data_IF_289853341136
#
_entry.id   IF_289853341136
#
_cell.length_a   1.000
_cell.length_b   1.000
_cell.length_c   1.000
_cell.angle_alpha   90.00
_cell.angle_beta   90.00
_cell.angle_gamma   90.00
#
_symmetry.space_group_name_H-M   'P 1'
#
loop_
_entity.id
_entity.type
_entity.pdbx_description
1 polymer ?
#
# COMPACT_ATOMS: atom_id res chain seq x y z
N UNK A 1 48.68 19.26 -0.97
CA UNK A 1 48.49 18.19 0.49
C UNK A 1 47.13 16.81 -0.20
N UNK A 2 47.44 16.06 -0.34
CA UNK A 2 46.11 15.06 -0.45
C UNK A 2 45.71 15.00 0.61
N UNK A 3 44.51 14.32 0.87
CA UNK A 3 43.90 14.10 2.00
C UNK A 3 43.96 12.35 1.92
N UNK A 4 44.72 11.55 3.07
CA UNK A 4 44.92 10.21 2.75
C UNK A 4 43.28 9.55 3.33
N UNK A 5 42.77 9.02 1.92
CA UNK A 5 41.84 8.41 2.25
C UNK A 5 41.92 6.48 2.13
N UNK A 6 41.97 5.89 3.16
CA UNK A 6 41.67 4.19 3.27
C UNK A 6 40.28 3.59 2.22
N UNK A 7 40.74 3.12 0.66
CA UNK A 7 39.73 2.49 0.19
C UNK A 7 39.47 1.08 1.25
N UNK A 8 38.46 1.13 1.57
CA UNK A 8 37.93 -0.38 1.99
C UNK A 8 37.07 -1.07 0.96
N UNK A 9 37.89 -2.23 0.57
CA UNK A 9 36.78 -3.15 -0.44
C UNK A 9 35.90 -3.66 -0.01
N UNK A 10 34.62 -3.52 0.62
CA UNK A 10 33.69 -4.45 1.36
C UNK A 10 32.61 -5.04 0.37
N UNK A 11 32.56 -5.97 0.78
CA UNK A 11 31.17 -6.92 0.19
C UNK A 11 29.99 -6.01 0.71
N UNK A 12 29.93 -4.77 1.10
CA UNK A 12 28.91 -4.23 1.50
C UNK A 12 27.60 -3.87 -0.21
N UNK A 13 26.12 -4.11 0.54
CA UNK A 13 25.25 -4.51 -0.55
C UNK A 13 24.83 -3.53 -0.41
N UNK A 14 24.52 -3.23 -1.82
CA UNK A 14 23.93 -1.42 -2.98
C UNK A 14 22.78 -1.06 -1.97
N UNK A 15 22.37 -1.68 -1.47
CA UNK A 15 21.03 -0.81 -0.15
C UNK A 15 21.56 -0.64 1.04
N UNK A 16 22.45 -1.41 1.62
CA UNK A 16 24.00 -0.99 2.69
C UNK A 16 24.73 0.45 2.54
N UNK A 17 25.13 0.08 1.24
CA UNK A 17 25.94 1.35 1.03
C UNK A 17 25.20 3.05 0.60
N UNK A 18 23.86 2.75 0.14
CA UNK A 18 22.49 3.93 0.37
C UNK A 18 22.42 4.66 1.45
N UNK A 19 22.17 3.45 2.44
CA UNK A 19 21.57 3.57 3.83
C UNK A 19 22.41 4.46 4.76
N UNK A 20 23.83 3.87 4.35
CA UNK A 20 25.30 4.51 4.81
C UNK A 20 25.31 5.86 4.68
N UNK A 21 25.17 6.16 3.31
CA UNK A 21 25.32 7.77 2.17
C UNK A 21 24.31 8.37 2.98
N UNK A 22 23.00 7.83 3.03
CA UNK A 22 21.75 8.81 3.39
C UNK A 22 22.49 9.38 5.57
N UNK A 23 22.74 8.61 6.27
CA UNK A 23 23.03 8.75 7.58
C UNK A 23 23.95 9.54 7.34
N UNK A 24 25.17 9.33 6.60
CA UNK A 24 26.51 10.29 7.05
C UNK A 24 26.18 11.16 6.27
N UNK A 25 24.98 11.89 5.52
CA UNK A 25 24.68 12.85 5.15
C UNK A 25 23.79 13.84 6.10
N UNK A 26 22.95 13.24 6.61
CA UNK A 26 22.01 13.56 7.92
C UNK A 26 22.57 14.19 9.36
N UNK A 27 23.86 13.57 9.35
CA UNK A 27 24.42 14.03 10.40
C UNK A 27 25.36 15.51 10.36
N UNK A 28 25.60 15.40 8.73
CA UNK A 28 26.68 16.80 8.29
C UNK A 28 25.85 17.93 8.18
N UNK A 29 24.69 17.83 8.06
CA UNK A 29 24.08 19.01 7.33
C UNK A 29 22.56 19.30 8.42
N UNK A 30 22.34 20.80 8.63
CA UNK A 30 21.17 21.16 8.94
C UNK A 30 19.84 20.67 8.24
N UNK A 31 19.08 19.79 8.18
CA UNK A 31 18.10 19.58 7.23
C UNK A 31 16.85 20.17 7.02
N UNK A 32 16.05 20.79 6.11
CA UNK A 32 14.96 21.26 5.67
C UNK A 32 13.96 20.34 6.37
N UNK A 33 12.97 20.49 6.82
CA UNK A 33 11.83 19.72 6.82
C UNK A 33 11.36 18.55 5.59
N UNK A 34 11.82 19.07 4.26
CA UNK A 34 11.49 18.33 3.18
C UNK A 34 12.40 17.41 3.29
N UNK A 35 13.81 17.81 3.66
CA UNK A 35 15.01 16.88 3.05
C UNK A 35 14.94 16.11 4.65
N UNK A 36 14.34 15.91 5.57
CA UNK A 36 14.33 15.27 6.69
C UNK A 36 12.78 14.24 6.11
N UNK A 37 12.22 14.40 5.59
CA UNK A 37 10.76 13.45 4.74
C UNK A 37 11.24 12.77 3.51
N UNK A 38 11.99 13.61 2.85
CA UNK A 38 12.96 12.49 1.58
C UNK A 38 13.62 11.11 2.41
N UNK A 39 14.46 12.12 3.57
CA UNK A 39 15.85 11.00 4.23
C UNK A 39 14.88 9.55 4.46
N UNK A 40 13.44 9.70 5.35
CA UNK A 40 12.91 9.03 6.11
C UNK A 40 11.88 8.37 5.16
N UNK A 41 11.56 8.83 4.20
CA UNK A 41 10.47 8.26 2.54
C UNK A 41 11.97 7.29 2.27
N UNK A 42 13.07 7.64 1.65
CA UNK A 42 14.01 6.80 1.32
C UNK A 42 14.68 5.56 1.84
N UNK A 43 14.84 5.66 3.46
CA UNK A 43 14.91 4.40 4.18
C UNK A 43 13.99 3.82 4.44
N UNK A 44 12.71 4.57 4.12
CA UNK A 44 11.67 3.16 4.90
C UNK A 44 11.51 1.98 3.44
N UNK A 45 11.87 2.52 2.15
CA UNK A 45 11.98 1.80 1.00
C UNK A 45 13.10 0.82 1.13
N UNK A 46 14.16 1.63 0.97
CA UNK A 46 15.68 0.31 1.37
C UNK A 46 15.73 -0.88 2.61
N UNK A 47 14.35 -0.40 3.87
CA UNK A 47 14.19 -1.13 4.80
C UNK A 47 12.87 -2.07 4.82
N UNK A 48 11.91 -1.67 3.76
CA UNK A 48 11.22 -2.27 3.57
C UNK A 48 11.38 -3.60 2.43
N UNK A 49 12.59 -3.40 1.54
CA UNK A 49 13.58 -4.55 0.67
C UNK A 49 13.89 -5.13 1.73
N UNK A 50 14.48 -4.85 2.92
CA UNK A 50 15.44 -5.64 3.71
C UNK A 50 14.89 -6.73 4.69
N UNK A 51 13.42 -6.28 4.79
CA UNK A 51 12.55 -6.95 5.54
C UNK A 51 11.71 -8.10 4.83
N UNK A 52 11.57 -7.56 3.43
CA UNK A 52 11.79 -8.76 2.69
C UNK A 52 12.19 -9.72 2.41
N UNK A 53 13.19 -9.35 2.48
CA UNK A 53 14.86 -10.73 2.72
C UNK A 53 14.73 -11.03 3.76
N UNK A 54 14.00 -10.83 5.26
CA UNK A 54 14.04 -11.29 6.31
C UNK A 54 14.90 -10.80 7.54
N UNK A 55 15.68 -10.01 7.08
CA UNK A 55 16.94 -9.33 7.72
C UNK A 55 16.38 -8.15 9.08
N UNK A 56 15.46 -7.80 8.45
CA UNK A 56 14.70 -7.11 9.99
C UNK A 56 13.52 -6.84 10.04
N UNK A 57 13.09 -6.90 11.27
CA UNK A 57 11.51 -7.02 11.91
C UNK A 57 10.68 -5.43 12.20
N UNK A 58 11.46 -4.59 12.78
CA UNK A 58 10.76 -3.29 12.77
C UNK A 58 11.55 -1.92 11.83
N UNK A 59 11.05 -1.67 10.82
CA UNK A 59 11.99 -0.56 9.92
C UNK A 59 11.77 1.08 10.88
N UNK A 60 10.80 1.01 11.73
CA UNK A 60 10.57 2.51 12.09
C UNK A 60 11.88 2.33 13.42
N UNK A 61 12.15 1.58 13.60
CA UNK A 61 13.60 1.29 14.22
C UNK A 61 14.87 1.50 14.16
N UNK A 62 14.69 0.82 13.10
CA UNK A 62 16.13 1.05 12.42
C UNK A 62 16.15 2.48 11.42
N UNK A 63 14.95 3.09 11.01
CA UNK A 63 15.60 4.67 10.95
C UNK A 63 15.63 5.51 11.63
N UNK A 64 14.88 5.26 12.79
CA UNK A 64 14.98 6.06 14.55
C UNK A 64 16.14 5.87 14.54
N UNK A 65 17.08 4.73 14.55
CA UNK A 65 18.70 4.77 14.86
C UNK A 65 19.21 5.11 13.49
N UNK A 66 19.10 5.22 12.91
CA UNK A 66 20.22 5.68 11.62
C UNK A 66 19.85 6.79 11.34
N UNK A 67 18.54 7.80 11.56
CA UNK A 67 18.63 9.21 11.49
C UNK A 67 18.79 9.83 12.94
N UNK A 68 18.82 8.52 14.38
CA UNK A 68 19.14 9.44 15.94
C UNK A 68 18.05 10.32 16.38
N UNK A 69 17.05 9.99 15.50
CA UNK A 69 15.44 10.25 16.14
C UNK A 69 14.78 9.45 16.81
N UNK A 70 13.45 9.77 17.73
CA UNK A 70 12.76 8.67 18.12
C UNK A 70 12.04 8.06 17.10
N UNK A 71 11.56 6.58 17.34
CA UNK A 71 10.25 5.74 16.55
C UNK A 71 9.21 6.37 16.61
N UNK A 72 8.96 7.19 17.29
CA UNK A 72 7.49 7.72 17.30
C UNK A 72 7.79 8.67 16.26
N UNK A 73 8.70 9.84 15.99
CA UNK A 73 9.07 10.42 14.98
C UNK A 73 9.13 10.34 13.66
N UNK A 74 10.07 8.66 13.45
CA UNK A 74 9.91 8.14 11.73
C UNK A 74 8.90 8.14 11.42
N UNK A 75 7.68 7.43 12.58
CA UNK A 75 5.95 7.04 12.43
C UNK A 75 5.59 8.62 11.78
N UNK A 76 5.72 9.37 12.38
CA UNK A 76 5.27 10.71 11.81
C UNK A 76 5.46 11.30 10.72
N UNK A 77 6.48 10.66 9.87
CA UNK A 77 7.31 11.35 8.91
C UNK A 77 6.77 10.11 7.58
N UNK A 78 6.65 8.69 8.13
CA UNK A 78 6.18 7.96 7.14
C UNK A 78 4.56 8.57 7.09
N UNK A 79 3.97 8.57 8.00
CA UNK A 79 2.27 9.46 7.73
C UNK A 79 1.95 10.65 7.09
N UNK A 80 2.88 11.26 7.12
CA UNK A 80 3.22 12.25 6.63
C UNK A 80 3.30 12.82 4.77
N UNK A 81 3.85 11.58 4.65
CA UNK A 81 3.88 10.91 3.17
C UNK A 81 2.67 10.91 2.72
N UNK A 82 1.84 10.54 3.32
CA UNK A 82 0.32 10.36 2.81
C UNK A 82 -0.34 11.63 3.24
N UNK A 83 -0.23 12.98 2.83
CA UNK A 83 -0.60 14.31 2.39
C UNK A 83 -0.57 14.06 0.93
N UNK A 84 -2.08 15.25 1.06
CA UNK A 84 -2.29 15.52 -0.45
C UNK A 84 -0.92 16.60 -0.56
N UNK A 85 -0.46 17.06 -2.18
CA UNK A 85 0.71 17.61 -1.95
C UNK A 85 0.56 19.04 -1.27
N UNK A 86 -0.36 20.17 -1.53
CA UNK A 86 -0.69 20.91 -0.83
C UNK A 86 -0.54 21.04 0.69
N UNK A 87 -0.88 19.76 1.66
CA UNK A 87 -0.94 20.32 2.76
C UNK A 87 0.95 19.62 3.21
N UNK A 88 1.33 18.60 1.95
CA UNK A 88 2.68 18.66 2.04
C UNK A 88 3.99 19.64 1.79
N UNK A 89 3.03 20.78 1.20
CA UNK A 89 3.90 22.31 0.99
C UNK A 89 3.58 23.10 2.15
N UNK A 90 2.46 22.94 2.40
CA UNK A 90 2.39 23.36 3.48
C UNK A 90 3.48 23.26 5.31
N UNK A 91 3.47 22.10 5.09
CA UNK A 91 4.45 21.17 6.11
C UNK A 91 5.91 21.72 5.75
N UNK A 92 6.38 21.61 4.86
CA UNK A 92 7.94 22.55 3.96
C UNK A 92 7.73 23.74 4.11
N UNK A 93 7.12 24.10 4.45
CA UNK A 93 7.06 25.77 4.41
C UNK A 93 6.87 26.17 6.09
N UNK A 94 6.84 24.97 6.75
CA UNK A 94 5.90 25.05 8.44
C UNK A 94 4.85 26.09 8.70
N UNK A 95 3.50 25.83 7.60
CA UNK A 95 2.57 26.15 7.52
C UNK A 95 1.73 25.49 8.57
N UNK A 96 2.60 24.02 8.91
CA UNK A 96 1.80 22.87 9.52
C UNK A 96 2.85 22.86 10.22
N UNK A 97 2.82 21.82 11.29
CA UNK A 97 3.55 21.03 12.13
C UNK A 97 4.18 19.60 11.78
N UNK A 98 4.80 18.59 12.28
CA UNK A 98 4.80 17.62 12.41
C UNK A 98 3.21 16.53 13.04
N UNK A 99 2.93 16.87 13.94
CA UNK A 99 1.93 16.42 14.84
C UNK A 99 0.67 16.98 13.90
N UNK A 100 0.65 17.89 13.58
CA UNK A 100 -0.67 18.16 12.42
C UNK A 100 -0.69 17.09 11.31
N UNK A 101 0.54 17.27 10.80
CA UNK A 101 0.97 16.42 9.18
C UNK A 101 0.87 14.88 9.71
N UNK A 102 0.73 14.60 10.96
CA UNK A 102 0.39 13.00 11.31
C UNK A 102 -1.16 12.73 11.56
N UNK A 103 -1.40 13.55 12.16
CA UNK A 103 -3.13 13.65 12.65
C UNK A 103 -4.02 13.74 10.89
N UNK A 104 -3.58 14.69 9.77
CA UNK A 104 -3.91 14.81 8.84
C UNK A 104 -3.45 13.43 7.65
N UNK A 105 -2.36 12.77 7.63
CA UNK A 105 -1.94 12.16 6.58
C UNK A 105 -2.26 10.58 7.06
N UNK A 106 -3.71 10.67 8.31
CA UNK A 106 -4.28 9.23 8.86
C UNK A 106 -5.85 9.46 8.33
N UNK A 107 -6.35 10.56 7.59
CA UNK A 107 -7.47 10.81 7.11
C UNK A 107 -7.59 10.68 5.73
N UNK A 108 -8.75 10.45 5.14
CA UNK A 108 -9.19 10.75 3.18
C UNK A 108 -8.80 11.56 2.36
N UNK A 109 -8.37 11.50 1.56
CA UNK A 109 -8.42 12.53 0.58
C UNK A 109 -9.12 13.76 0.79
N UNK A 110 -10.67 13.36 0.73
CA UNK A 110 -11.55 14.65 0.84
C UNK A 110 -11.52 14.76 2.34
N UNK A 111 -11.13 14.21 3.24
CA UNK A 111 -10.90 15.12 4.59
C UNK A 111 -10.10 15.99 4.37
N UNK A 112 -8.70 15.37 3.79
CA UNK A 112 -8.00 16.30 3.99
C UNK A 112 -8.02 17.49 3.45
N UNK A 113 -8.62 17.37 2.00
CA UNK A 113 -9.11 18.98 1.01
C UNK A 113 -9.58 20.11 1.94
N UNK A 114 -10.41 19.24 2.77
CA UNK A 114 -11.74 20.01 3.86
C UNK A 114 -10.91 20.33 4.52
N UNK A 115 -9.53 20.06 5.42
CA UNK A 115 -8.82 20.98 6.41
C UNK A 115 -7.90 21.92 6.07
N UNK A 116 -7.28 21.57 4.39
CA UNK A 116 -7.13 22.29 3.50
C UNK A 116 -7.53 23.54 3.31
N UNK A 117 -9.15 23.57 3.27
CA UNK A 117 -9.98 24.55 2.62
C UNK A 117 -9.85 25.56 3.96
N UNK A 118 -10.05 25.39 4.91
CA UNK A 118 -10.53 25.53 6.52
C UNK A 118 -9.06 26.74 6.75
N UNK A 119 -7.75 25.58 6.72
CA UNK A 119 -6.59 26.55 6.70
C UNK A 119 -6.05 28.01 5.99
N UNK A 120 -6.31 27.61 4.60
CA UNK A 120 -6.49 28.53 3.85
C UNK A 120 -7.64 29.76 4.28
N UNK A 121 -8.26 29.95 4.57
CA UNK A 121 -9.80 30.79 4.88
C UNK A 121 -9.23 31.01 6.28
N UNK A 122 -8.79 29.97 7.32
CA UNK A 122 -8.64 30.80 8.37
C UNK A 122 -7.13 30.93 8.96
N UNK A 123 -6.02 30.67 7.92
CA UNK A 123 -4.58 30.07 8.91
C UNK A 123 -4.40 29.34 9.67
N UNK A 124 -5.37 28.39 10.64
CA UNK A 124 -5.35 27.76 10.98
C UNK A 124 -6.90 26.37 11.35
N UNK A 125 -6.75 25.21 11.74
CA UNK A 125 -7.66 24.38 12.19
C UNK A 125 -8.41 24.42 13.77
N UNK A 126 -9.45 24.31 14.09
CA UNK A 126 -9.66 24.40 15.93
C UNK A 126 -9.59 22.83 15.53
N UNK A 127 -9.69 22.37 17.16
CA UNK A 127 -9.40 21.08 17.36
C UNK A 127 -11.06 20.37 17.30
N UNK A 128 -12.15 21.37 17.24
CA UNK A 128 -13.52 20.93 17.14
C UNK A 128 -13.95 20.93 16.01
N UNK A 129 -13.57 20.92 15.05
CA UNK A 129 -13.64 21.06 13.47
C UNK A 129 -12.69 19.64 13.40
N UNK A 130 -11.53 19.62 13.58
CA UNK A 130 -10.60 18.90 13.20
C UNK A 130 -11.33 17.45 13.89
N UNK A 131 -12.06 17.27 14.98
CA UNK A 131 -12.66 15.90 15.14
C UNK A 131 -14.06 15.62 14.55
N UNK A 132 -14.99 16.85 14.16
CA UNK A 132 -16.29 16.37 13.19
C UNK A 132 -15.30 16.12 11.86
N UNK A 133 -14.38 16.30 11.28
CA UNK A 133 -14.06 15.90 9.99
C UNK A 133 -13.32 14.73 10.09
N UNK A 134 -12.50 14.41 10.80
CA UNK A 134 -11.96 13.00 11.30
C UNK A 134 -13.19 11.87 11.45
N UNK A 135 -14.11 12.54 12.22
CA UNK A 135 -15.19 11.06 12.42
C UNK A 135 -16.29 11.17 10.82
N UNK A 136 -16.37 12.00 10.39
CA UNK A 136 -17.41 12.04 8.95
C UNK A 136 -16.16 10.89 8.32
N UNK A 137 -14.73 10.93 8.25
CA UNK A 137 -13.70 10.35 7.44
C UNK A 137 -14.03 8.90 7.89
N UNK A 138 -13.81 8.69 9.12
CA UNK A 138 -13.78 7.57 9.78
C UNK A 138 -15.76 6.68 9.70
N UNK A 139 -16.41 7.28 9.78
CA UNK A 139 -17.79 6.57 9.50
C UNK A 139 -17.87 6.03 7.44
N UNK A 140 -17.33 7.15 6.97
CA UNK A 140 -16.92 6.68 5.23
C UNK A 140 -16.54 5.71 5.18
N UNK A 141 -15.34 5.13 6.25
CA UNK A 141 -14.09 4.17 5.71
C UNK A 141 -15.05 2.90 6.71
N UNK A 142 -15.51 3.15 7.45
CA UNK A 142 -16.61 1.56 8.12
C UNK A 142 -17.46 1.11 6.95
N UNK A 143 -18.12 2.72 6.25
CA UNK A 143 -19.19 2.49 5.20
C UNK A 143 -18.61 1.76 4.16
N UNK A 144 -17.44 2.04 3.49
CA UNK A 144 -16.62 1.51 2.51
C UNK A 144 -16.10 -0.08 2.64
N UNK A 145 -15.78 -0.41 4.08
CA UNK A 145 -15.13 -1.85 4.51
C UNK A 145 -16.46 -2.76 4.49
N UNK A 146 -17.78 -2.16 4.91
CA UNK A 146 -18.97 -2.75 4.57
C UNK A 146 -19.24 -2.98 3.27
N UNK A 147 -19.33 -2.09 2.42
CA UNK A 147 -19.87 -2.40 1.46
C UNK A 147 -18.30 -3.13 0.12
N UNK A 148 -17.48 -3.43 0.50
CA UNK A 148 -15.94 -4.24 0.46
C UNK A 148 -16.55 -5.60 0.42
N UNK A 149 -16.77 -5.74 2.06
CA UNK A 149 -17.17 -7.16 2.49
C UNK A 149 -18.18 -7.80 1.61
N UNK A 150 -19.99 -7.25 1.09
CA UNK A 150 -20.88 -7.11 0.76
C UNK A 150 -19.99 -7.90 -1.13
N UNK A 151 -19.24 -6.60 -1.98
CA UNK A 151 -18.87 -6.89 -2.63
C UNK A 151 -18.03 -8.56 -3.13
N UNK A 152 -17.42 -8.44 -1.76
CA UNK A 152 -16.35 -9.90 -1.51
C UNK A 152 -17.19 -11.14 -1.81
N UNK A 153 -18.27 -10.87 -1.00
CA UNK A 153 -19.35 -11.81 -0.76
C UNK A 153 -20.15 -12.35 -1.91
N UNK A 154 -20.46 -11.31 -2.79
CA UNK A 154 -20.80 -11.59 -4.09
C UNK A 154 -19.80 -11.76 -5.49
N UNK A 155 -19.03 -11.77 -5.16
CA UNK A 155 -18.38 -12.39 -6.19
C UNK A 155 -17.74 -13.84 -6.12
N UNK A 156 -17.85 -14.03 -4.64
CA UNK A 156 -17.37 -16.01 -4.52
C UNK A 156 -18.83 -16.06 -5.01
N UNK A 157 -20.03 -15.39 -4.46
CA UNK A 157 -21.09 -16.50 -5.26
C UNK A 157 -21.39 -16.25 -6.74
N UNK A 158 -20.80 -15.46 -7.69
CA UNK A 158 -20.95 -15.73 -8.85
C UNK A 158 -19.97 -16.61 -9.02
N UNK A 159 -18.74 -17.09 -8.54
CA UNK A 159 -17.60 -17.65 -9.35
C UNK A 159 -18.23 -19.55 -8.84
N UNK A 160 -18.56 -18.70 -7.65
CA UNK A 160 -19.47 -20.63 -7.13
C UNK A 160 -20.51 -21.17 -8.39
N UNK A 161 -21.79 -20.01 -8.93
CA UNK A 161 -22.32 -20.21 -9.33
C UNK A 161 -21.87 -20.87 -10.78
N UNK A 162 -20.89 -19.80 -11.43
CA UNK A 162 -20.29 -20.24 -12.79
C UNK A 162 -19.52 -21.23 -13.33
N UNK A 163 -18.77 -21.97 -11.69
CA UNK A 163 -18.56 -23.47 -11.32
C UNK A 163 -19.39 -24.38 -11.49
N UNK A 164 -20.94 -23.93 -11.29
CA UNK A 164 -21.90 -24.79 -11.25
C UNK A 164 -22.53 -25.05 -12.61
N UNK A 165 -22.65 -24.00 -13.79
CA UNK A 165 -22.79 -23.76 -14.98
C UNK A 165 -21.80 -24.45 -15.90
N UNK A 166 -20.34 -24.31 -15.39
CA UNK A 166 -19.18 -25.37 -16.33
C UNK A 166 -19.32 -26.81 -16.23
N UNK A 167 -20.16 -27.18 -15.01
CA UNK A 167 -19.98 -28.99 -14.38
C UNK A 167 -21.70 -29.29 -14.88
N UNK A 168 -22.32 -28.70 -15.12
CA UNK A 168 -24.09 -28.59 -16.05
C UNK A 168 -23.76 -28.85 -17.63
N UNK A 169 -22.87 -27.80 -18.50
CA UNK A 169 -22.70 -27.71 -19.42
C UNK A 169 -21.86 -29.06 -20.13
N UNK A 170 -20.59 -29.50 -19.31
CA UNK A 170 -20.04 -30.97 -18.93
C UNK A 170 -21.09 -31.90 -18.99
N UNK A 171 -22.37 -32.27 -17.91
CA UNK A 171 -22.53 -33.28 -18.50
C UNK A 171 -24.11 -32.86 -19.24
N UNK A 172 -23.86 -32.52 -20.31
CA UNK A 172 -24.90 -31.76 -20.80
C UNK A 172 -24.08 -32.49 -22.52
N UNK A 173 -23.03 -32.06 -22.65
CA UNK A 173 -22.30 -32.66 -23.70
C UNK A 173 -21.99 -34.19 -23.79
N UNK A 174 -22.03 -35.00 -22.48
CA UNK A 174 -21.29 -35.95 -22.35
C UNK A 174 -22.60 -36.96 -22.21
N UNK A 175 -23.86 -36.06 -22.10
CA UNK A 175 -25.21 -36.76 -22.67
C UNK A 175 -25.80 -36.89 -24.01
N UNK A 176 -25.44 -35.92 -24.81
CA UNK A 176 -25.40 -35.61 -26.54
C UNK A 176 -24.50 -36.41 -27.24
N UNK A 177 -23.46 -36.28 -26.53
CA UNK A 177 -22.03 -37.31 -27.27
C UNK A 177 -22.83 -39.50 -26.92
N UNK A 178 -23.55 -39.28 -26.00
CA UNK A 178 -23.85 -41.23 -25.57
C UNK A 178 -24.80 -41.31 -26.28
N UNK A 179 -25.84 -40.54 -26.70
CA UNK A 179 -27.20 -40.52 -27.50
C UNK A 179 -26.62 -40.87 -29.38
N UNK A 180 -25.27 -40.09 -29.28
CA UNK A 180 -24.86 -40.31 -30.56
C UNK A 180 -24.41 -41.62 -31.11
N UNK A 181 -23.95 -42.47 -29.75
CA UNK A 181 -23.24 -43.56 -30.20
C UNK A 181 -24.08 -44.30 -29.93
N UNK A 182 -25.50 -44.40 -29.97
CA UNK A 182 -25.89 -45.46 -29.43
C UNK A 182 -27.29 -45.43 -30.65
N UNK A 183 -27.20 -45.02 -31.89
CA UNK A 183 -27.77 -44.58 -33.04
C UNK A 183 -26.91 -45.01 -34.53
N UNK A 184 -25.70 -46.01 -34.53
CA UNK A 184 -25.06 -46.40 -35.11
C UNK A 184 -24.93 -47.92 -35.19
N UNK A 185 -25.97 -48.61 -34.84
CA UNK A 185 -26.08 -50.03 -34.74
C UNK A 185 -27.04 -50.07 -35.58
N UNK A 186 -26.91 -50.37 -37.07
CA UNK A 186 -27.75 -50.86 -37.79
C UNK A 186 -27.72 -52.73 -37.81
N UNK A 187 -29.06 -53.56 -37.89
CA UNK A 187 -29.05 -54.88 -37.55
C UNK A 187 -28.42 -55.30 -38.86
N UNK A 188 -26.94 -55.94 -38.83
CA UNK A 188 -26.49 -56.55 -40.06
C UNK A 188 -27.28 -57.37 -40.47
N UNK A 189 -28.37 -57.11 -42.08
CA UNK A 189 -29.05 -58.08 -42.63
C UNK A 189 -28.21 -58.75 -43.55
N UNK A 190 -27.66 -59.79 -42.75
CA UNK A 190 -27.16 -60.93 -43.73
C UNK A 190 -27.07 -62.53 -42.97
N UNK A 191 -28.19 -63.00 -43.08
CA UNK A 191 -28.52 -64.03 -42.74
C UNK A 191 -30.24 -64.50 -42.65
N UNK A 192 -30.34 -64.65 -44.23
CA UNK A 192 -31.47 -65.36 -44.35
C UNK A 192 -31.33 -66.14 -45.87
N UNK A 193 -30.66 -66.76 -46.34
CA UNK A 193 -30.46 -68.26 -47.39
C UNK A 193 -30.30 -69.23 -46.67
N UNK A 194 -30.86 -70.11 -46.35
CA UNK A 194 -30.78 -71.52 -46.74
C UNK A 194 -31.93 -72.43 -45.60
#
# INVERSE_FOLDING_TARGET
>A
AGIPCKIEKSDISAIDEEIMLISANHDVRESSMEVKRWEVSRLLELYEAKKLNGEIKNIHAEIANQLNISERQARKYTTAEKLIPELSELLNSNGIDLNQADKFGKLDEDAQKTILSIIQKNGTIENAEFQSIKKLSEERADEAREYKKQLDSATREIEDKQHTIELLEQKINNFQNSDKTSTDQEPNKDDMVK
#
